data_IF_473839433241
#
_entry.id   IF_473839433241
#
_cell.length_a   1.000
_cell.length_b   1.000
_cell.length_c   1.000
_cell.angle_alpha   90.00
_cell.angle_beta   90.00
_cell.angle_gamma   90.00
#
_symmetry.space_group_name_H-M   'P 1'
#
loop_
_entity.id
_entity.type
_entity.pdbx_description
1 polymer ?
#
# COMPACT_ATOMS: atom_id res chain seq x y z
N UNK A 1 -0.78 19.44 2.48
CA UNK A 1 -1.68 18.66 3.50
C UNK A 1 0.17 18.47 4.65
N UNK A 2 1.02 18.06 3.99
CA UNK A 2 1.64 17.38 4.94
C UNK A 2 3.14 18.60 5.93
N UNK A 3 2.74 19.65 5.11
CA UNK A 3 3.67 20.93 5.90
C UNK A 3 2.79 21.57 7.06
N UNK A 4 1.16 20.82 7.46
CA UNK A 4 0.56 21.23 8.37
C UNK A 4 0.78 20.81 9.73
N UNK A 5 1.55 21.92 11.04
CA UNK A 5 1.78 21.71 11.75
C UNK A 5 0.57 20.93 12.80
N UNK A 6 -0.40 21.48 12.72
CA UNK A 6 -1.54 20.67 13.47
C UNK A 6 -1.88 19.42 12.81
N UNK A 7 -1.71 18.80 11.59
CA UNK A 7 -1.72 17.68 11.16
C UNK A 7 -0.88 16.74 11.36
N UNK A 8 0.61 17.30 11.12
CA UNK A 8 2.21 16.80 11.75
C UNK A 8 1.68 16.18 13.38
N UNK A 9 1.23 17.27 14.13
CA UNK A 9 1.61 16.80 15.49
C UNK A 9 0.01 15.88 15.52
N UNK A 10 -1.19 15.86 15.25
CA UNK A 10 -2.01 14.78 15.39
C UNK A 10 -1.64 13.47 14.84
N UNK A 11 -0.79 13.06 13.61
CA UNK A 11 -0.29 11.96 13.16
C UNK A 11 0.41 11.68 14.03
N UNK A 12 1.74 12.45 14.54
CA UNK A 12 2.26 11.64 15.35
C UNK A 12 1.89 11.37 16.82
N UNK A 13 0.63 11.92 17.13
CA UNK A 13 0.32 11.43 18.60
C UNK A 13 -0.38 10.27 18.38
N UNK A 14 -0.55 9.84 16.80
CA UNK A 14 -1.57 8.62 16.68
C UNK A 14 -0.71 7.96 16.28
N UNK A 15 0.58 7.74 16.06
CA UNK A 15 1.17 6.51 15.07
C UNK A 15 2.85 6.80 15.48
N UNK A 16 2.92 7.88 16.38
CA UNK A 16 4.54 7.43 17.19
C UNK A 16 5.46 8.49 16.57
N UNK A 17 5.39 8.87 15.24
CA UNK A 17 6.76 9.09 14.39
C UNK A 17 6.14 10.29 13.39
N UNK A 18 6.75 10.67 12.83
CA UNK A 18 6.71 12.41 11.99
C UNK A 18 6.36 11.92 10.69
N UNK A 19 4.84 13.10 10.50
CA UNK A 19 4.11 12.73 9.13
C UNK A 19 5.35 13.25 7.75
N UNK A 20 5.78 12.02 7.20
CA UNK A 20 6.56 12.48 6.08
C UNK A 20 6.32 11.80 5.32
N UNK A 21 6.96 11.20 3.65
CA UNK A 21 6.46 10.41 2.72
C UNK A 21 7.33 9.07 3.65
N UNK A 22 6.60 8.26 3.18
CA UNK A 22 6.87 6.70 3.77
C UNK A 22 7.43 5.98 2.84
N UNK A 23 8.39 5.37 3.31
CA UNK A 23 9.81 4.36 3.45
C UNK A 23 9.21 3.23 3.51
N UNK A 24 8.61 2.20 3.93
CA UNK A 24 7.82 1.35 4.15
C UNK A 24 5.62 1.41 3.79
N UNK A 25 5.82 0.20 3.60
CA UNK A 25 3.61 -0.08 2.91
C UNK A 25 3.34 0.17 4.09
N UNK A 26 3.66 0.30 5.33
CA UNK A 26 3.17 0.38 6.78
C UNK A 26 3.01 1.70 6.64
N UNK A 27 3.80 2.01 6.87
CA UNK A 27 3.98 3.89 6.67
C UNK A 27 3.10 4.31 5.80
N UNK A 28 2.81 4.27 4.76
CA UNK A 28 2.00 4.26 3.64
C UNK A 28 0.64 3.92 3.78
N UNK A 29 0.48 2.72 4.65
CA UNK A 29 -1.37 2.42 4.90
C UNK A 29 -1.31 3.52 6.17
N UNK A 30 -0.26 3.45 7.22
CA UNK A 30 -0.88 4.54 8.19
C UNK A 30 -0.84 6.15 7.72
N UNK A 31 0.07 6.62 6.90
CA UNK A 31 -0.50 7.71 6.16
C UNK A 31 -2.00 8.16 5.21
N UNK A 32 -2.22 6.55 4.91
CA UNK A 32 -3.50 6.48 4.17
C UNK A 32 -4.85 6.73 5.31
N UNK A 33 -4.69 5.75 6.23
CA UNK A 33 -5.63 5.63 6.63
C UNK A 33 -6.07 7.32 7.92
N UNK A 34 -4.57 7.78 8.28
CA UNK A 34 -4.98 9.12 8.89
C UNK A 34 -5.27 10.00 7.77
N UNK A 35 -5.18 10.14 6.59
CA UNK A 35 -6.12 11.09 5.61
C UNK A 35 -7.50 10.23 5.13
N UNK A 36 -7.50 9.28 4.99
CA UNK A 36 -9.20 8.78 4.47
C UNK A 36 -9.99 9.58 4.92
N UNK A 37 -10.68 9.77 4.47
CA UNK A 37 -12.18 10.72 4.24
C UNK A 37 -12.67 11.76 5.34
N UNK A 38 -10.85 12.68 5.53
CA UNK A 38 -10.69 13.91 6.01
C UNK A 38 -11.47 14.64 5.36
N UNK A 39 -11.87 15.74 6.07
CA UNK A 39 -12.40 17.42 5.71
C UNK A 39 -11.30 18.50 5.90
N UNK A 40 -10.27 18.89 5.01
CA UNK A 40 -9.50 19.94 4.82
C UNK A 40 -9.70 20.96 3.74
N UNK A 41 -9.87 21.99 4.15
CA UNK A 41 -9.70 23.31 3.03
C UNK A 41 -11.26 23.12 2.47
N UNK A 42 -12.31 22.39 3.05
CA UNK A 42 -13.59 22.61 2.64
C UNK A 42 -13.85 21.18 1.70
N UNK A 43 -12.89 20.40 1.43
CA UNK A 43 -12.65 19.26 0.64
C UNK A 43 -12.53 18.01 1.58
N UNK A 44 -13.35 17.06 0.93
CA UNK A 44 -13.19 15.32 1.84
C UNK A 44 -11.70 15.07 1.08
N UNK A 45 -10.87 14.86 1.62
CA UNK A 45 -9.73 14.32 0.62
C UNK A 45 -9.35 12.41 1.23
N UNK A 46 -8.68 11.67 0.69
CA UNK A 46 -9.04 10.24 0.38
C UNK A 46 -7.38 10.07 1.02
N UNK A 47 -6.98 8.92 1.86
CA UNK A 47 -5.86 8.73 2.00
C UNK A 47 -4.68 8.34 0.98
N UNK A 48 -5.43 7.06 0.18
CA UNK A 48 -4.71 6.64 -0.89
C UNK A 48 -5.72 6.63 -2.33
N UNK A 49 -4.88 6.67 -3.67
CA UNK A 49 -5.60 6.28 -5.10
C UNK A 49 -5.00 5.08 -5.12
N UNK A 50 -5.80 4.10 -5.30
CA UNK A 50 -5.03 3.05 -5.99
C UNK A 50 -5.86 1.95 -7.31
N UNK A 51 -5.62 0.99 -7.89
CA UNK A 51 -6.23 0.59 -9.01
C UNK A 51 -7.19 -0.13 -8.71
N UNK A 52 -8.40 -0.08 -9.37
CA UNK A 52 -8.96 -0.89 -9.14
C UNK A 52 -9.84 -1.29 -10.19
N UNK A 53 -9.42 -0.83 -11.31
CA UNK A 53 -9.70 -1.26 -12.96
C UNK A 53 -10.06 -2.42 -12.93
N UNK A 54 -11.22 -3.37 -13.33
CA UNK A 54 -11.66 -4.35 -13.63
C UNK A 54 -11.46 -5.09 -15.34
N UNK A 55 -11.51 -3.85 -16.11
CA UNK A 55 -11.65 -3.90 -17.55
C UNK A 55 -10.80 -4.55 -18.40
N UNK A 56 -9.23 -3.80 -17.98
CA UNK A 56 -7.93 -4.62 -18.83
C UNK A 56 -6.91 -4.97 -17.19
N UNK A 57 -5.70 -4.81 -17.08
CA UNK A 57 -4.35 -4.53 -16.13
C UNK A 57 -4.54 -3.69 -15.06
N UNK A 58 -5.55 -3.00 -15.07
CA UNK A 58 -5.34 -2.34 -13.73
C UNK A 58 -5.26 -2.69 -12.30
N UNK A 59 -6.40 -3.39 -12.01
CA UNK A 59 -5.85 -4.31 -10.46
C UNK A 59 -4.54 -5.06 -10.53
N UNK A 60 -4.68 -5.04 -11.67
CA UNK A 60 -3.36 -6.42 -11.33
C UNK A 60 -1.98 -6.11 -11.49
N UNK A 61 -1.95 -4.71 -12.05
CA UNK A 61 -0.88 -4.32 -11.81
C UNK A 61 -0.95 -3.83 -10.87
N UNK A 62 -1.55 -3.02 -9.97
CA UNK A 62 -1.84 -2.14 -8.77
C UNK A 62 -1.35 -3.38 -7.78
N UNK A 63 -1.71 -4.51 -7.77
CA UNK A 63 -1.67 -5.77 -6.83
C UNK A 63 -0.38 -6.42 -6.77
N UNK A 64 0.85 -6.46 -8.11
CA UNK A 64 1.77 -6.83 -8.61
C UNK A 64 2.75 -5.80 -7.83
N UNK A 65 2.82 -4.62 -7.95
CA UNK A 65 3.93 -3.69 -7.46
C UNK A 65 3.63 -3.79 -5.95
N UNK A 66 2.61 -4.40 -5.23
CA UNK A 66 2.83 -4.51 -3.93
C UNK A 66 3.58 -5.78 -3.87
N UNK A 67 2.77 -6.57 -4.30
CA UNK A 67 2.84 -7.93 -4.56
C UNK A 67 4.97 -8.22 -4.68
N UNK A 68 5.34 -7.69 -5.66
CA UNK A 68 6.78 -7.52 -6.00
C UNK A 68 7.75 -7.64 -4.58
N UNK A 69 7.05 -6.36 -3.99
CA UNK A 69 7.66 -5.80 -3.28
C UNK A 69 7.68 -6.65 -1.31
N UNK A 70 6.63 -7.34 -1.66
CA UNK A 70 6.68 -8.44 -0.63
C UNK A 70 7.95 -9.63 -0.99
N UNK A 71 8.21 -9.53 -2.15
CA UNK A 71 8.83 -10.88 -2.24
C UNK A 71 8.25 -11.79 -3.74
N UNK A 72 7.27 -11.91 -4.14
CA UNK A 72 6.29 -12.37 -4.82
C UNK A 72 7.60 -12.85 -6.10
N UNK A 73 7.03 -14.40 -6.23
CA UNK A 73 7.79 -15.30 -7.86
C UNK A 73 6.60 -15.61 -8.26
N UNK A 74 6.44 -15.38 -9.82
CA UNK A 74 6.02 -15.80 -11.02
C UNK A 74 5.64 -17.55 -11.02
N UNK A 75 6.90 -18.10 -10.83
CA UNK A 75 7.24 -19.49 -10.53
C UNK A 75 8.31 -20.20 -9.82
N UNK A 76 9.26 -20.98 -10.04
CA UNK A 76 10.02 -21.35 -9.23
C UNK A 76 11.28 -21.14 -10.61
N UNK A 77 12.23 -20.01 -9.99
CA UNK A 77 13.25 -19.61 -11.05
C UNK A 77 14.25 -20.73 -11.19
N UNK A 78 14.38 -21.80 -10.73
CA UNK A 78 15.21 -23.14 -11.35
C UNK A 78 14.29 -24.06 -11.91
N UNK A 79 12.83 -23.92 -11.64
CA UNK A 79 12.48 -24.57 -12.94
C UNK A 79 10.57 -24.27 -13.08
N UNK A 80 10.73 -23.96 -14.95
CA UNK A 80 9.68 -22.96 -15.08
C UNK A 80 8.31 -24.02 -14.72
N UNK A 81 7.10 -23.17 -15.08
CA UNK A 81 6.19 -23.88 -14.88
C UNK A 81 5.31 -24.46 -13.26
N UNK A 82 6.63 -24.61 -12.47
CA UNK A 82 6.40 -25.05 -10.72
C UNK A 82 5.93 -23.50 -10.20
N UNK A 83 4.66 -23.16 -10.20
CA UNK A 83 3.99 -22.16 -9.45
C UNK A 83 3.72 -22.28 -8.30
N UNK A 84 3.11 -23.83 -7.64
CA UNK A 84 2.95 -23.96 -5.81
C UNK A 84 3.94 -23.51 -5.50
N UNK A 85 3.71 -22.23 -4.34
CA UNK A 85 4.27 -21.99 -3.61
C UNK A 85 5.42 -20.94 -3.43
N UNK A 86 5.36 -20.92 -4.65
CA UNK A 86 5.93 -19.34 -5.55
C UNK A 86 5.01 -18.35 -5.27
N UNK A 87 3.76 -18.25 -6.48
CA UNK A 87 2.88 -17.66 -6.65
C UNK A 87 1.81 -17.51 -5.40
N UNK A 88 1.34 -18.14 -4.78
CA UNK A 88 0.98 -18.33 -3.15
C UNK A 88 1.25 -18.80 -2.09
N UNK A 89 2.96 -17.94 -2.30
CA UNK A 89 3.75 -18.56 -0.76
C UNK A 89 3.05 -17.23 -0.26
N UNK A 90 3.99 -17.40 1.39
CA UNK A 90 2.91 -16.91 2.36
C UNK A 90 3.54 -15.23 2.20
N UNK A 91 4.40 -14.93 1.29
CA UNK A 91 4.84 -13.55 1.21
C UNK A 91 3.91 -12.92 0.52
N UNK A 92 3.35 -13.73 -0.48
CA UNK A 92 2.30 -13.25 -2.19
C UNK A 92 1.16 -13.01 -1.06
N UNK A 93 0.52 -13.79 0.05
CA UNK A 93 -0.49 -14.11 0.61
C UNK A 93 -0.66 -12.35 1.54
N UNK A 94 0.69 -12.24 1.97
CA UNK A 94 0.59 -11.11 3.04
C UNK A 94 0.59 -9.56 1.72
N UNK A 95 1.47 -9.66 0.83
CA UNK A 95 1.80 -8.47 0.14
C UNK A 95 -0.33 -8.20 -0.46
N UNK A 96 -1.10 -8.93 -1.03
CA UNK A 96 -2.44 -9.43 -1.57
C UNK A 96 -3.47 -8.57 -0.13
N UNK A 97 -3.01 -9.43 0.89
CA UNK A 97 -4.25 -9.21 2.14
C UNK A 97 -3.62 -7.46 2.18
N UNK A 98 -2.76 -7.02 1.80
CA UNK A 98 -2.11 -5.29 2.67
C UNK A 98 -3.04 -4.54 0.98
N UNK A 99 -3.12 -5.16 0.15
CA UNK A 99 -3.73 -3.99 -0.90
C UNK A 99 -4.91 -4.16 -0.95
#
# INVERSE_FOLDING_TARGET
>A
WFSRPELQKEFKEKYGWDLAAPTTFDQLKQIAEFFQKRQIDGKTVYGASIYTERGSEGITMGAMDVLYSYGFQYENPKKPYEMEGFVNSEKSVKGLEFY
#
